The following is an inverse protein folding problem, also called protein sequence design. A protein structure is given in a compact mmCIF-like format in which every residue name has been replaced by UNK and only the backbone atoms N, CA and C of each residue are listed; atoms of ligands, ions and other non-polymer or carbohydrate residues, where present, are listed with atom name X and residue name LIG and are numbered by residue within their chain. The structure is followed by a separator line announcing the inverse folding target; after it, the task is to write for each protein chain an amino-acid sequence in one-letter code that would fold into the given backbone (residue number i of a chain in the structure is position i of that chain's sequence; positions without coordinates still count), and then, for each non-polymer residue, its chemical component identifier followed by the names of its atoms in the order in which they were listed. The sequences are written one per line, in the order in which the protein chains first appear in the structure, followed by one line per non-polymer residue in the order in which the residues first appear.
data_IF_130809541798
#
_entry.id   IF_130809541798
#
_cell.length_a   1.000
_cell.length_b   1.000
_cell.length_c   1.000
_cell.angle_alpha   90.00
_cell.angle_beta   90.00
_cell.angle_gamma   90.00
#
_symmetry.space_group_name_H-M   'P 1'
#
loop_
_entity.id
_entity.type
_entity.pdbx_description
1 polymer ?
#
# COMPACT_ATOMS: atom_id res chain seq x y z
N UNK A 1 -6.15 45.37 -13.72
CA UNK A 1 -5.50 46.35 -13.00
C UNK A 1 -3.81 45.92 -13.06
N UNK A 2 -2.85 47.15 -12.92
CA UNK A 2 -1.79 46.88 -13.04
C UNK A 2 -0.85 47.45 -12.00
N UNK A 3 0.26 46.43 -11.06
CA UNK A 3 0.63 47.04 -10.05
C UNK A 3 1.91 46.36 -10.61
N UNK A 4 3.34 46.67 -10.86
CA UNK A 4 4.03 48.21 -10.43
C UNK A 4 4.54 47.43 -9.50
N UNK A 5 6.34 47.12 -9.48
CA UNK A 5 7.46 47.21 -8.96
C UNK A 5 7.91 47.02 -7.66
N UNK A 6 9.00 46.64 -6.90
CA UNK A 6 10.29 47.24 -7.25
C UNK A 6 10.88 46.32 -7.41
N UNK A 7 12.28 46.93 -8.15
CA UNK A 7 13.63 46.57 -8.72
C UNK A 7 14.07 46.73 -6.44
N UNK A 8 15.58 46.42 -6.49
CA UNK A 8 16.87 46.82 -6.08
C UNK A 8 17.93 46.13 -6.29
N UNK A 9 18.99 46.86 -7.54
CA UNK A 9 20.27 46.47 -7.35
C UNK A 9 20.50 46.74 -6.08
N UNK A 10 21.71 46.08 -5.92
CA UNK A 10 23.63 46.56 -6.36
C UNK A 10 24.03 45.66 -5.59
N UNK A 11 25.50 45.87 -6.30
CA UNK A 11 26.84 45.98 -5.91
C UNK A 11 27.44 46.74 -5.14
N UNK A 12 28.82 47.00 -5.00
CA UNK A 12 30.28 46.54 -5.43
C UNK A 12 31.38 46.04 -4.72
N UNK A 13 32.23 45.07 -5.25
CA UNK A 13 33.91 45.21 -5.43
C UNK A 13 34.31 45.72 -4.60
N UNK A 14 35.72 45.24 -3.43
CA UNK A 14 37.11 45.92 -3.32
C UNK A 14 37.83 44.66 -3.11
N UNK A 15 39.10 44.26 -3.58
CA UNK A 15 40.65 45.17 -3.95
C UNK A 15 41.03 44.81 -2.09
N UNK A 16 42.14 43.99 -2.78
CA UNK A 16 43.41 43.93 -2.55
C UNK A 16 44.10 45.03 -2.64
N UNK A 17 44.88 45.42 -1.53
CA UNK A 17 46.65 45.03 -1.99
C UNK A 17 47.96 45.07 -0.79
N UNK A 18 49.19 44.82 -1.10
CA UNK A 18 50.63 44.89 -0.23
C UNK A 18 50.57 44.23 1.54
N UNK A 19 51.80 44.07 0.93
CA UNK A 19 53.59 44.38 0.27
C UNK A 19 54.41 43.24 1.03
N UNK A 20 55.69 43.34 0.34
CA UNK A 20 56.96 42.61 0.66
C UNK A 20 57.82 42.81 1.78
N UNK A 21 59.22 42.54 1.83
CA UNK A 21 60.24 42.19 0.61
C UNK A 21 61.60 41.40 1.23
N UNK A 22 62.12 40.91 -0.11
CA UNK A 22 63.42 40.90 0.00
C UNK A 22 63.95 39.96 0.41
N UNK A 23 65.70 39.28 -0.14
CA UNK A 23 66.76 39.90 -0.70
C UNK A 23 67.43 38.29 -1.45
N UNK A 24 68.24 38.48 -2.40
CA UNK A 24 69.77 38.08 -2.33
C UNK A 24 69.72 36.71 -3.32
N UNK A 25 70.86 37.00 -4.55
CA UNK A 25 71.97 35.98 -4.64
C UNK A 25 71.75 35.57 -5.75
N UNK A 26 72.56 35.95 -6.44
CA UNK A 26 73.15 35.71 -8.39
C UNK A 26 74.89 35.90 -8.02
N UNK A 27 75.94 34.94 -8.95
CA UNK A 27 75.42 33.74 -9.53
C UNK A 27 76.74 32.51 -8.99
N UNK A 28 77.35 31.37 -9.43
CA UNK A 28 77.84 31.42 -10.77
C UNK A 28 78.37 29.48 -10.75
N UNK A 29 78.70 29.20 -11.69
CA UNK A 29 79.48 27.71 -12.59
C UNK A 29 80.68 28.15 -12.12
N UNK A 30 81.01 26.27 -12.11
CA UNK A 30 80.85 25.63 -13.22
C UNK A 30 80.54 23.63 -12.46
N UNK A 31 80.39 22.77 -13.14
CA UNK A 31 80.07 21.94 -13.33
C UNK A 31 81.18 20.55 -14.32
N UNK A 32 81.15 19.25 -14.05
CA UNK A 32 80.47 18.53 -15.09
C UNK A 32 80.24 17.04 -15.13
N UNK A 33 79.05 16.73 -15.30
CA UNK A 33 78.77 15.43 -15.46
C UNK A 33 78.91 14.05 -14.59
N UNK A 34 78.00 12.86 -14.78
CA UNK A 34 77.31 12.01 -16.24
C UNK A 34 75.51 11.43 -15.15
N UNK A 35 74.67 11.65 -15.44
CA UNK A 35 74.03 10.81 -16.66
C UNK A 35 73.88 9.07 -16.18
N UNK A 36 73.19 8.19 -15.44
CA UNK A 36 72.83 7.20 -16.21
C UNK A 36 71.26 6.96 -14.99
N UNK A 37 71.50 6.39 -13.34
CA UNK A 37 70.73 5.78 -12.38
C UNK A 37 69.65 6.08 -12.38
N UNK A 38 69.13 7.36 -12.14
CA UNK A 38 67.71 7.97 -12.02
C UNK A 38 66.26 7.50 -12.47
N UNK A 39 66.23 7.16 -13.41
CA UNK A 39 65.17 6.88 -14.06
C UNK A 39 64.54 5.78 -13.86
N UNK A 40 64.89 4.83 -12.72
CA UNK A 40 63.85 3.71 -13.35
C UNK A 40 63.05 3.74 -11.44
N UNK A 41 63.33 3.96 -10.52
CA UNK A 41 62.83 4.37 -9.44
C UNK A 41 61.44 5.12 -9.57
N UNK A 42 61.27 6.16 -10.15
CA UNK A 42 60.10 7.00 -10.40
C UNK A 42 59.01 6.09 -10.85
N UNK A 43 59.04 5.26 -11.82
CA UNK A 43 57.85 4.23 -12.36
C UNK A 43 57.34 3.54 -11.28
N UNK A 44 58.12 2.68 -10.39
CA UNK A 44 57.42 1.61 -9.95
C UNK A 44 56.79 2.44 -8.62
N UNK A 45 56.91 3.25 -8.20
CA UNK A 45 56.14 3.91 -6.89
C UNK A 45 54.47 4.51 -7.38
N UNK A 46 54.74 4.94 -8.39
CA UNK A 46 53.24 5.30 -9.31
C UNK A 46 52.43 4.05 -9.44
N UNK A 47 53.22 2.99 -9.84
CA UNK A 47 52.36 1.90 -10.24
C UNK A 47 51.53 1.22 -8.59
N UNK A 48 52.67 1.26 -7.69
CA UNK A 48 51.92 0.29 -6.68
C UNK A 48 51.07 1.60 -5.80
N UNK A 49 51.05 2.90 -5.95
CA UNK A 49 49.75 4.09 -5.50
C UNK A 49 48.74 3.62 -6.17
N UNK A 50 48.62 3.38 -7.44
CA UNK A 50 47.38 3.29 -8.28
C UNK A 50 46.87 1.67 -7.98
N UNK A 51 47.68 0.80 -7.80
CA UNK A 51 47.18 -0.50 -7.58
C UNK A 51 46.45 -0.33 -5.48
N UNK A 52 46.92 0.09 -5.21
CA UNK A 52 46.34 0.55 -3.81
C UNK A 52 45.21 1.04 -3.82
N UNK A 53 44.91 1.94 -4.73
CA UNK A 53 44.02 2.95 -4.78
C UNK A 53 42.83 2.04 -5.03
N UNK A 54 42.83 0.93 -6.12
CA UNK A 54 41.91 0.39 -7.00
C UNK A 54 41.48 -0.49 -6.15
N UNK A 55 42.22 -1.53 -5.35
CA UNK A 55 41.90 -2.44 -4.12
C UNK A 55 41.03 -1.83 -3.18
N UNK A 56 41.70 -0.90 -2.55
CA UNK A 56 40.48 -0.16 -1.72
C UNK A 56 39.22 -0.22 -1.80
N UNK A 57 39.07 0.77 -3.17
CA UNK A 57 37.92 0.43 -3.64
C UNK A 57 36.83 -0.41 -3.98
N UNK A 58 37.82 -1.34 -4.57
CA UNK A 58 37.01 -3.00 -4.96
C UNK A 58 36.56 -3.37 -3.55
N UNK A 59 37.58 -3.66 -2.08
CA UNK A 59 37.54 -4.38 -0.94
C UNK A 59 35.94 -3.72 -0.43
N UNK A 60 35.75 -2.30 -0.44
CA UNK A 60 34.53 -1.43 -0.12
C UNK A 60 33.15 -1.93 -0.66
N UNK A 61 32.95 -1.93 -1.94
CA UNK A 61 32.01 -2.87 -2.72
C UNK A 61 31.57 -3.89 -2.15
N UNK A 62 32.86 -5.45 -2.54
CA UNK A 62 32.26 -6.53 -2.10
C UNK A 62 31.75 -6.65 -0.36
N UNK A 63 32.21 -6.02 0.38
CA UNK A 63 32.09 -5.82 2.18
C UNK A 63 30.71 -5.22 2.10
N UNK A 64 30.05 -4.19 0.83
CA UNK A 64 28.54 -3.72 1.18
C UNK A 64 27.64 -4.90 0.24
N UNK A 65 28.14 -5.69 -0.41
CA UNK A 65 27.20 -6.53 -0.63
C UNK A 65 27.11 -7.54 -0.09
N UNK A 66 28.09 -8.37 0.84
CA UNK A 66 27.75 -9.31 1.39
C UNK A 66 27.31 -9.17 2.81
N UNK A 67 27.24 -7.50 3.76
CA UNK A 67 26.77 -6.90 4.41
C UNK A 67 24.73 -6.88 3.95
N UNK A 68 24.40 -6.64 2.71
CA UNK A 68 23.50 -6.00 2.52
C UNK A 68 22.76 -7.79 2.23
N UNK A 69 23.39 -8.39 1.42
CA UNK A 69 22.75 -10.15 1.25
C UNK A 69 22.27 -10.70 2.43
N UNK A 70 22.85 -10.38 3.65
CA UNK A 70 22.77 -11.11 4.99
C UNK A 70 21.63 -10.00 5.56
N UNK A 71 20.85 -9.15 4.88
CA UNK A 71 19.70 -8.12 5.17
C UNK A 71 18.85 -8.20 4.56
N UNK A 72 18.64 -8.34 3.29
CA UNK A 72 17.82 -8.68 2.81
C UNK A 72 16.95 -10.40 2.23
N UNK A 73 17.00 -10.69 3.81
CA UNK A 73 15.79 -11.51 3.81
C UNK A 73 14.40 -10.61 3.26
N UNK A 74 13.15 -11.04 2.49
CA UNK A 74 12.41 -9.93 1.95
C UNK A 74 11.74 -10.59 3.82
N UNK A 75 11.33 -9.29 4.47
CA UNK A 75 10.26 -9.91 5.63
C UNK A 75 8.77 -9.71 4.66
N UNK A 76 8.37 -10.97 4.53
CA UNK A 76 6.93 -11.39 3.72
C UNK A 76 5.82 -10.15 4.79
N UNK A 77 5.19 -9.48 3.74
CA UNK A 77 4.04 -8.74 5.28
C UNK A 77 3.26 -10.00 6.03
N UNK A 78 3.38 -9.99 7.17
CA UNK A 78 2.67 -11.00 7.95
C UNK A 78 1.11 -10.55 7.86
N UNK A 79 0.93 -11.74 7.04
CA UNK A 79 -1.01 -11.62 6.99
C UNK A 79 -1.44 -11.23 7.93
N UNK A 80 -2.30 -10.32 8.15
CA UNK A 80 -3.09 -9.75 9.33
C UNK A 80 -3.98 -10.81 9.92
N UNK A 81 -4.52 -10.94 10.76
CA UNK A 81 -5.86 -11.99 11.12
C UNK A 81 -7.39 -10.78 10.42
N UNK A 82 -7.06 -10.48 9.98
CA UNK A 82 -8.56 -9.80 9.33
C UNK A 82 -7.90 -9.93 7.78
N UNK A 83 -6.68 -10.16 7.60
CA UNK A 83 -6.69 -10.47 5.91
C UNK A 83 -6.99 -12.06 5.88
N UNK A 84 -6.44 -12.46 6.69
CA UNK A 84 -6.44 -14.43 7.33
C UNK A 84 -8.13 -14.61 6.66
N UNK A 85 -8.89 -14.10 7.86
CA UNK A 85 -10.68 -14.15 7.67
C UNK A 85 -10.79 -13.33 6.59
N UNK A 86 -10.67 -13.25 6.25
CA UNK A 86 -11.49 -12.32 4.58
C UNK A 86 -11.16 -12.95 3.51
N UNK A 87 -9.83 -14.15 3.26
CA UNK A 87 -9.50 -15.01 2.65
C UNK A 87 -10.79 -16.24 2.64
N UNK A 88 -11.10 -16.16 3.46
CA UNK A 88 -12.42 -17.55 3.94
C UNK A 88 -13.43 -16.94 3.75
N UNK A 89 -13.97 -15.41 3.93
CA UNK A 89 -15.43 -15.08 4.19
C UNK A 89 -15.59 -14.15 2.97
N UNK A 90 -14.72 -13.63 1.83
CA UNK A 90 -15.05 -13.12 0.91
C UNK A 90 -16.12 -13.33 -0.18
N UNK A 91 -15.99 -14.93 -0.25
CA UNK A 91 -17.00 -15.47 -1.29
C UNK A 91 -17.97 -15.08 -0.46
N UNK A 92 -18.41 -15.86 0.35
CA UNK A 92 -20.12 -15.86 0.99
C UNK A 92 -20.29 -14.35 1.17
N UNK A 93 -19.67 -13.43 1.19
CA UNK A 93 -19.58 -12.20 1.74
C UNK A 93 -20.55 -11.83 0.29
N UNK A 94 -19.84 -12.03 -0.87
CA UNK A 94 -19.92 -11.35 -2.29
C UNK A 94 -21.34 -12.64 -2.84
N UNK A 95 -21.72 -13.62 -2.13
CA UNK A 95 -22.63 -14.15 -2.52
C UNK A 95 -24.30 -13.95 -1.72
N UNK A 96 -24.05 -13.21 -0.58
CA UNK A 96 -25.13 -12.85 -0.28
C UNK A 96 -24.94 -11.02 -0.84
N UNK A 97 -24.12 -10.47 -1.21
CA UNK A 97 -24.77 -9.23 -2.48
C UNK A 97 -25.35 -9.80 -3.79
N UNK A 98 -24.86 -10.68 -3.60
CA UNK A 98 -25.73 -11.14 -5.32
C UNK A 98 -26.72 -11.58 -4.92
N UNK A 99 -27.22 -12.53 -3.63
CA UNK A 99 -28.49 -13.36 -3.53
C UNK A 99 -29.47 -11.78 -3.34
N UNK A 100 -28.98 -10.58 -2.54
CA UNK A 100 -29.59 -9.23 -2.40
C UNK A 100 -30.36 -8.83 -3.86
N UNK A 101 -29.51 -8.58 -4.34
CA UNK A 101 -29.61 -8.17 -5.57
C UNK A 101 -30.32 -9.09 -6.56
N UNK A 102 -30.31 -10.15 -6.27
CA UNK A 102 -31.29 -11.45 -7.43
C UNK A 102 -32.48 -11.40 -6.81
N UNK A 103 -32.79 -10.95 -5.26
CA UNK A 103 -34.26 -11.25 -4.71
C UNK A 103 -35.26 -10.01 -5.40
N UNK A 104 -34.49 -8.55 -5.32
CA UNK A 104 -34.36 -7.55 -5.42
C UNK A 104 -35.24 -7.48 -7.34
N UNK A 105 -34.21 -8.36 -8.04
CA UNK A 105 -34.57 -8.53 -9.49
C UNK A 105 -35.93 -9.42 -9.67
N UNK A 106 -35.81 -10.59 -9.13
CA UNK A 106 -36.90 -11.21 -8.95
C UNK A 106 -38.66 -10.21 -8.27
N UNK A 107 -38.27 -9.64 -7.41
CA UNK A 107 -39.51 -8.86 -6.95
C UNK A 107 -40.18 -7.85 -8.39
N UNK A 108 -38.93 -7.03 -8.58
CA UNK A 108 -39.66 -6.33 -9.64
C UNK A 108 -40.10 -6.69 -11.13
N UNK A 109 -39.85 -8.24 -11.12
CA UNK A 109 -40.65 -9.07 -12.22
C UNK A 109 -42.01 -9.68 -11.97
N UNK A 110 -42.00 -9.85 -10.59
CA UNK A 110 -43.24 -10.22 -10.26
C UNK A 110 -43.30 -11.79 -10.51
N UNK A 111 -42.52 -12.80 -10.89
CA UNK A 111 -42.79 -14.03 -11.14
C UNK A 111 -42.44 -14.76 -9.62
N UNK A 112 -43.71 -15.53 -9.29
CA UNK A 112 -43.11 -16.15 -7.98
C UNK A 112 -42.15 -17.32 -7.82
N UNK A 113 -42.05 -17.98 -9.31
CA UNK A 113 -41.39 -19.27 -9.56
C UNK A 113 -39.94 -18.30 -9.88
N UNK A 114 -39.47 -17.18 -9.73
CA UNK A 114 -38.04 -16.63 -9.71
C UNK A 114 -38.22 -16.40 -8.08
N UNK A 115 -38.68 -16.19 -7.77
CA UNK A 115 -38.70 -14.80 -6.39
C UNK A 115 -38.59 -15.75 -4.62
N UNK A 116 -39.06 -17.27 -5.21
CA UNK A 116 -38.80 -18.32 -4.25
C UNK A 116 -37.59 -18.89 -3.72
N UNK A 117 -37.28 -19.53 -5.05
CA UNK A 117 -36.22 -19.54 -4.76
C UNK A 117 -34.64 -18.51 -4.87
N UNK A 118 -34.85 -16.95 -5.07
CA UNK A 118 -34.30 -16.32 -4.97
C UNK A 118 -34.18 -15.76 -3.05
N UNK A 119 -35.36 -15.87 -2.60
CA UNK A 119 -35.44 -15.73 -1.43
C UNK A 119 -35.07 -17.14 -0.62
N UNK A 120 -35.05 -18.36 -0.60
CA UNK A 120 -34.26 -19.09 -0.10
C UNK A 120 -32.85 -18.94 -0.50
N UNK A 121 -32.26 -18.74 -1.75
CA UNK A 121 -30.99 -18.64 -1.87
C UNK A 121 -29.90 -17.40 -0.82
N UNK A 122 -30.98 -16.08 -0.80
CA UNK A 122 -30.68 -14.99 0.35
C UNK A 122 -30.40 -15.60 1.73
N UNK A 123 -31.24 -16.42 2.23
CA UNK A 123 -31.49 -16.82 3.46
C UNK A 123 -30.34 -17.49 3.61
N UNK A 124 -29.83 -18.77 2.75
CA UNK A 124 -28.92 -19.83 3.15
C UNK A 124 -27.07 -18.90 2.98
N UNK A 125 -27.33 -17.98 1.81
CA UNK A 125 -26.05 -17.07 2.00
C UNK A 125 -25.67 -16.37 3.00
N UNK A 126 -26.78 -15.66 3.76
CA UNK A 126 -26.70 -15.07 5.11
C UNK A 126 -26.80 -15.68 6.36
N UNK A 127 -27.72 -16.48 6.42
CA UNK A 127 -27.84 -17.43 7.38
C UNK A 127 -26.84 -18.83 8.09
N UNK A 128 -26.91 -18.97 6.86
CA UNK A 128 -25.97 -20.17 7.08
C UNK A 128 -24.75 -20.02 7.01
N UNK A 129 -24.01 -19.69 5.61
CA UNK A 129 -22.55 -19.40 5.02
C UNK A 129 -22.07 -18.04 5.70
N UNK A 130 -22.58 -16.62 5.18
CA UNK A 130 -22.10 -15.70 6.29
C UNK A 130 -21.74 -16.12 7.53
N UNK A 131 -23.30 -16.07 8.32
CA UNK A 131 -22.94 -16.22 9.75
C UNK A 131 -21.59 -17.45 10.19
N UNK A 132 -21.63 -18.90 9.56
CA UNK A 132 -20.38 -19.62 10.11
C UNK A 132 -19.11 -19.22 9.72
N UNK A 133 -18.80 -17.66 9.01
CA UNK A 133 -17.69 -16.97 9.22
C UNK A 133 -17.65 -15.84 10.07
N UNK A 134 -18.77 -15.85 11.24
CA UNK A 134 -18.72 -15.20 12.40
C UNK A 134 -18.01 -15.76 13.61
N UNK A 135 -17.29 -14.89 14.46
CA UNK A 135 -16.77 -13.75 14.80
C UNK A 135 -15.75 -13.65 13.19
N UNK A 136 -15.32 -12.32 13.34
CA UNK A 136 -14.20 -11.74 12.45
C UNK A 136 -13.34 -11.41 13.73
N UNK A 137 -11.96 -10.88 13.59
CA UNK A 137 -11.05 -10.26 14.10
C UNK A 137 -11.67 -8.90 14.31
N UNK A 138 -12.55 -8.02 14.02
CA UNK A 138 -12.89 -6.87 13.91
C UNK A 138 -14.19 -7.00 14.73
N UNK A 139 -14.72 -6.41 15.93
CA UNK A 139 -15.58 -6.67 16.49
C UNK A 139 -16.69 -5.52 16.34
N UNK A 140 -16.77 -4.15 15.88
CA UNK A 140 -16.98 -3.92 15.03
C UNK A 140 -17.75 -4.29 13.79
N UNK A 141 -16.99 -4.59 12.61
CA UNK A 141 -17.41 -5.74 11.63
C UNK A 141 -18.23 -6.71 11.68
N UNK A 142 -17.73 -7.47 13.38
CA UNK A 142 -18.84 -8.56 13.23
C UNK A 142 -20.36 -8.06 13.80
N UNK A 143 -20.46 -7.13 14.51
CA UNK A 143 -21.51 -6.19 14.71
C UNK A 143 -22.41 -5.76 12.96
N UNK A 144 -21.98 -5.00 12.54
CA UNK A 144 -22.28 -5.05 10.89
C UNK A 144 -22.83 -6.07 10.34
N UNK A 145 -21.87 -6.93 9.91
CA UNK A 145 -22.35 -8.43 9.96
C UNK A 145 -23.38 -8.88 10.51
N UNK A 146 -23.59 -9.04 11.48
CA UNK A 146 -24.54 -9.58 12.08
C UNK A 146 -25.95 -9.00 12.28
N UNK A 147 -26.16 -7.48 12.04
CA UNK A 147 -27.13 -6.37 11.71
C UNK A 147 -27.57 -6.74 9.97
N UNK A 148 -26.84 -6.85 9.23
CA UNK A 148 -26.94 -7.66 7.94
C UNK A 148 -27.29 -9.38 7.48
N UNK A 149 -26.80 -9.91 8.34
CA UNK A 149 -27.54 -11.48 8.48
C UNK A 149 -29.12 -11.28 8.49
N UNK A 150 -29.03 -11.06 10.02
CA UNK A 150 -30.21 -10.87 10.71
C UNK A 150 -31.49 -9.90 9.78
N UNK A 151 -31.11 -8.92 9.31
CA UNK A 151 -32.26 -7.94 8.81
C UNK A 151 -32.46 -8.91 6.94
N UNK A 152 -31.30 -9.97 6.57
CA UNK A 152 -31.67 -10.31 5.58
C UNK A 152 -32.23 -11.50 5.77
N UNK A 153 -32.18 -12.75 6.68
CA UNK A 153 -33.28 -13.58 7.35
C UNK A 153 -34.20 -12.78 7.57
N UNK A 154 -34.71 -12.00 8.14
CA UNK A 154 -35.98 -11.28 8.13
C UNK A 154 -36.07 -11.24 7.20
N UNK A 155 -36.00 -10.40 6.06
CA UNK A 155 -36.45 -9.70 4.70
C UNK A 155 -37.26 -11.49 3.94
N UNK A 156 -36.10 -12.24 4.46
CA UNK A 156 -36.19 -13.78 3.17
C UNK A 156 -37.44 -14.45 4.00
N UNK A 157 -37.10 -14.27 5.12
CA UNK A 157 -39.08 -15.25 5.76
C UNK A 157 -40.65 -14.44 5.48
N UNK A 158 -40.20 -13.04 5.43
CA UNK A 158 -41.27 -12.39 5.10
C UNK A 158 -41.88 -12.62 3.56
N UNK A 159 -40.71 -12.83 2.71
CA UNK A 159 -40.74 -12.76 1.00
C UNK A 159 -41.54 -14.57 1.10
N UNK A 160 -40.66 -15.25 2.03
CA UNK A 160 -41.37 -16.89 2.20
C UNK A 160 -42.69 -17.02 2.05
N UNK A 161 -42.77 -16.15 3.65
CA UNK A 161 -44.21 -16.33 4.23
C UNK A 161 -45.35 -15.83 3.43
N UNK A 162 -44.79 -14.31 2.26
CA UNK A 162 -46.24 -13.81 1.69
C UNK A 162 -46.47 -15.16 0.10
N UNK A 163 -45.20 -16.17 0.08
CA UNK A 163 -45.20 -16.61 -1.38
C UNK A 163 -46.41 -18.02 -0.61
N UNK A 164 -46.07 -18.11 0.50
CA UNK A 164 -46.97 -19.28 1.33
C UNK A 164 -48.04 -18.71 1.32
N UNK A 165 -48.85 -17.90 1.00
CA UNK A 165 -50.16 -17.04 1.41
C UNK A 165 -50.68 -16.38 2.35
N UNK A 166 -49.61 -15.99 3.16
CA UNK A 166 -49.61 -15.08 3.85
C UNK A 166 -50.40 -14.13 4.11
N UNK A 167 -51.36 -13.59 4.81
CA UNK A 167 -52.64 -12.39 4.60
C UNK A 167 -52.17 -11.30 5.40
N UNK A 168 -50.63 -11.26 5.74
CA UNK A 168 -50.07 -10.30 5.60
C UNK A 168 -49.36 -9.19 4.94
N UNK A 169 -49.27 -7.91 4.74
CA UNK A 169 -48.66 -7.40 3.86
C UNK A 169 -47.49 -6.65 3.95
N UNK A 170 -46.23 -7.53 4.30
CA UNK A 170 -44.94 -7.51 4.41
C UNK A 170 -43.99 -6.70 3.48
N UNK A 171 -44.47 -5.79 2.55
CA UNK A 171 -44.03 -5.19 1.40
C UNK A 171 -43.33 -4.36 1.90
N UNK A 172 -43.33 -3.27 2.57
CA UNK A 172 -42.96 -1.85 3.38
C UNK A 172 -41.51 -2.81 4.23
N UNK A 173 -42.11 -4.07 5.19
CA UNK A 173 -40.97 -4.32 5.88
C UNK A 173 -39.94 -4.91 5.24
N UNK A 174 -40.41 -5.79 4.26
CA UNK A 174 -39.41 -6.62 3.60
C UNK A 174 -38.44 -5.92 2.73
N UNK A 175 -39.11 -4.39 2.05
CA UNK A 175 -37.96 -3.34 1.45
C UNK A 175 -37.61 -2.99 2.91
N UNK A 176 -37.68 -2.31 3.75
CA UNK A 176 -36.89 -2.00 4.69
C UNK A 176 -35.68 -2.75 5.13
N UNK A 177 -36.12 -3.70 5.57
CA UNK A 177 -35.14 -4.93 5.51
C UNK A 177 -33.82 -5.00 4.75
N UNK A 178 -34.45 -5.37 3.80
CA UNK A 178 -33.56 -4.91 2.25
C UNK A 178 -32.69 -4.21 2.53
N UNK A 179 -33.01 -2.90 2.96
CA UNK A 179 -32.38 -1.58 2.47
C UNK A 179 -31.17 -1.65 3.45
N UNK A 180 -31.56 -1.91 4.76
CA UNK A 180 -30.69 -1.90 6.44
C UNK A 180 -29.87 -3.00 5.95
N UNK A 181 -29.87 -3.95 5.47
CA UNK A 181 -29.02 -4.90 5.28
C UNK A 181 -27.81 -5.22 4.37
N UNK A 182 -28.31 -4.33 3.31
CA UNK A 182 -27.09 -3.93 2.16
C UNK A 182 -26.75 -2.73 2.69
N UNK A 183 -27.17 -1.61 3.56
CA UNK A 183 -26.33 -0.73 3.50
C UNK A 183 -25.73 -1.05 4.87
N UNK A 184 -25.67 -2.27 5.64
CA UNK A 184 -24.98 -2.50 6.45
C UNK A 184 -23.65 -3.39 6.13
N UNK A 185 -23.81 -4.08 4.77
CA UNK A 185 -22.91 -5.12 3.91
C UNK A 185 -22.00 -3.83 3.32
N UNK A 186 -22.44 -2.49 3.33
CA UNK A 186 -22.12 -1.60 2.84
C UNK A 186 -20.64 -1.02 3.83
N UNK A 187 -21.41 -0.73 4.65
CA UNK A 187 -20.61 -0.16 6.00
C UNK A 187 -19.40 -1.38 6.04
N UNK A 188 -19.66 -2.69 6.49
CA UNK A 188 -18.56 -3.52 6.21
C UNK A 188 -17.67 -3.77 5.30
N UNK A 189 -18.14 -3.51 4.15
CA UNK A 189 -17.06 -3.80 2.74
C UNK A 189 -16.28 -2.54 3.16
N UNK A 190 -16.59 -1.00 3.42
CA UNK A 190 -15.84 -0.23 3.36
C UNK A 190 -14.72 -0.24 4.54
N UNK A 191 -15.24 -0.92 5.51
CA UNK A 191 -14.41 -1.23 6.58
C UNK A 191 -13.09 -2.31 6.39
N UNK A 192 -13.34 -3.36 5.73
CA UNK A 192 -12.88 -3.97 4.90
C UNK A 192 -11.61 -3.79 4.29
N UNK A 193 -11.96 -3.14 3.16
CA UNK A 193 -11.15 -2.59 2.34
C UNK A 193 -10.29 -0.98 2.84
N UNK A 194 -11.04 -0.04 3.99
CA UNK A 194 -10.19 0.53 4.91
C UNK A 194 -9.34 0.20 5.90
N UNK A 195 -8.97 -1.47 6.13
CA UNK A 195 -8.10 -1.76 6.99
C UNK A 195 -7.02 -2.58 6.26
N UNK A 196 -7.94 -3.76 5.26
CA UNK A 196 -6.70 -3.76 4.31
C UNK A 196 -5.60 -2.77 3.12
N UNK A 197 -6.42 -1.68 3.13
CA UNK A 197 -5.43 -0.77 2.93
C UNK A 197 -4.24 -0.24 3.55
N UNK A 198 -4.72 -0.19 4.82
CA UNK A 198 -4.00 0.00 6.17
C UNK A 198 -2.63 -1.02 6.20
N UNK A 199 -2.67 -2.27 5.49
CA UNK A 199 -1.74 -2.68 5.55
C UNK A 199 -1.14 -3.80 4.77
N UNK A 200 -0.89 -2.73 3.52
CA UNK A 200 0.06 -2.87 2.26
C UNK A 200 0.54 -1.65 2.21
#
# INVERSE_FOLDING_TARGET
MRSTHTDLQFGPESRYPEDGPGMGGNLLSPAPRARRWRKWLAVTVAVVLICLVVGAVAGIITARETKRAASSHPVSAAVTPLQEWWLRASDDFTEVQRASVDVVRAARIGFPEALEPACLHLHDAAEVKLQSRLPSPDSELTAELRGAIEDFHSAAHMCLSTLAGAKTNYHSEFVAYLFLADRQMTAAQERINKTLMRSA
#
